data_IF_566858088104
#
_entry.id   IF_566858088104
#
_cell.length_a   1.000
_cell.length_b   1.000
_cell.length_c   1.000
_cell.angle_alpha   90.00
_cell.angle_beta   90.00
_cell.angle_gamma   90.00
#
_symmetry.space_group_name_H-M   'P 1'
#
loop_
_entity.id
_entity.type
_entity.pdbx_description
1 polymer ?
#
# COMPACT_ATOMS: atom_id res chain seq x y z
N UNK A 1 14.49 34.92 -33.60
CA UNK A 1 15.23 34.56 -32.69
C UNK A 1 15.21 35.02 -31.48
N UNK A 2 15.03 36.32 -30.87
CA UNK A 2 14.76 37.02 -29.67
C UNK A 2 13.46 36.39 -28.53
N UNK A 3 12.35 36.06 -29.85
CA UNK A 3 11.08 35.52 -28.85
C UNK A 3 10.63 34.01 -28.93
N UNK A 4 12.15 33.53 -29.74
CA UNK A 4 12.28 31.80 -29.64
C UNK A 4 12.32 31.18 -28.32
N UNK A 5 13.45 31.95 -27.46
CA UNK A 5 14.08 31.87 -26.51
C UNK A 5 12.83 32.06 -25.07
N UNK A 6 12.22 32.79 -25.09
CA UNK A 6 11.65 33.34 -24.14
C UNK A 6 10.06 32.28 -24.24
N UNK A 7 9.90 32.14 -25.07
CA UNK A 7 8.47 31.24 -25.72
C UNK A 7 8.75 29.32 -25.26
N UNK A 8 10.06 29.10 -25.56
CA UNK A 8 10.26 27.99 -25.13
C UNK A 8 10.65 27.48 -23.49
N UNK A 9 11.43 28.85 -23.02
CA UNK A 9 10.97 28.75 -21.51
C UNK A 9 10.04 29.19 -20.62
N UNK A 10 9.30 29.85 -21.16
CA UNK A 10 7.67 29.49 -20.79
C UNK A 10 7.25 28.43 -21.07
N UNK A 11 7.39 28.01 -22.38
CA UNK A 11 6.25 26.51 -22.38
C UNK A 11 7.09 25.35 -21.28
N UNK A 12 8.38 25.55 -21.26
CA UNK A 12 8.91 24.60 -20.35
C UNK A 12 8.40 23.78 -19.02
N UNK A 13 8.52 25.43 -18.43
CA UNK A 13 7.85 26.21 -17.10
C UNK A 13 6.73 25.42 -16.54
N UNK A 14 5.91 26.11 -17.84
CA UNK A 14 4.55 25.14 -17.88
C UNK A 14 4.50 23.88 -17.56
N UNK A 15 5.06 23.13 -18.93
CA UNK A 15 5.38 21.87 -19.12
C UNK A 15 5.66 21.55 -17.48
N UNK A 16 6.58 21.93 -16.80
CA UNK A 16 6.95 21.06 -15.82
C UNK A 16 6.43 21.50 -14.70
N UNK A 17 5.68 22.57 -14.17
CA UNK A 17 4.18 22.99 -13.39
C UNK A 17 3.01 21.94 -13.79
N UNK A 18 2.68 21.78 -14.74
CA UNK A 18 1.55 20.62 -15.16
C UNK A 18 1.87 19.53 -15.20
N UNK A 19 3.12 18.70 -15.47
CA UNK A 19 3.65 17.36 -16.23
C UNK A 19 3.55 16.44 -14.77
N UNK A 20 3.33 17.11 -13.54
CA UNK A 20 2.83 15.65 -12.20
C UNK A 20 0.93 15.46 -12.07
N UNK A 21 0.38 16.85 -12.89
CA UNK A 21 -1.09 16.59 -12.86
C UNK A 21 -1.83 15.79 -14.14
N UNK A 22 -0.96 15.76 -15.13
CA UNK A 22 -1.17 15.12 -16.24
C UNK A 22 -0.48 14.00 -16.63
N UNK A 23 0.54 13.20 -15.80
CA UNK A 23 1.50 12.25 -15.76
C UNK A 23 0.23 10.64 -14.98
N UNK A 24 -0.05 10.20 -15.16
CA UNK A 24 -0.95 9.15 -14.77
C UNK A 24 0.27 8.58 -13.57
N UNK A 25 -0.05 8.57 -12.19
CA UNK A 25 0.96 7.96 -11.48
C UNK A 25 1.28 6.57 -11.29
N UNK A 26 2.04 6.61 -12.57
CA UNK A 26 2.31 5.03 -12.85
C UNK A 26 3.85 4.28 -12.41
N UNK A 27 3.91 5.35 -11.28
CA UNK A 27 4.80 4.70 -10.42
C UNK A 27 5.78 5.50 -9.73
N UNK A 28 5.28 6.98 -9.91
CA UNK A 28 5.76 8.16 -8.73
C UNK A 28 5.04 8.27 -7.12
N UNK A 29 4.85 6.89 -6.83
CA UNK A 29 4.28 6.39 -5.52
C UNK A 29 4.41 5.28 -4.82
N UNK A 30 5.49 4.85 -5.25
CA UNK A 30 6.41 3.64 -4.74
C UNK A 30 6.67 4.32 -3.61
N UNK A 31 5.84 4.14 -2.24
CA UNK A 31 6.46 4.08 -0.98
C UNK A 31 7.62 4.14 -0.59
N UNK A 32 8.63 4.77 -0.04
CA UNK A 32 9.58 4.09 0.58
C UNK A 32 9.27 2.49 1.05
N UNK A 33 10.60 1.33 1.10
CA UNK A 33 9.97 0.01 0.99
C UNK A 33 9.85 -0.19 2.43
N UNK A 34 10.20 1.05 3.34
CA UNK A 34 9.57 0.94 4.67
C UNK A 34 8.25 0.85 5.05
N UNK A 35 7.77 2.09 4.37
CA UNK A 35 6.30 2.68 4.37
C UNK A 35 5.17 1.49 3.58
N UNK A 36 6.00 1.31 2.56
CA UNK A 36 4.91 -0.25 2.38
C UNK A 36 5.06 -1.58 2.65
N UNK A 37 6.24 -2.09 3.12
CA UNK A 37 6.37 -3.13 3.89
C UNK A 37 4.91 -2.96 5.23
N UNK A 38 5.39 -1.79 5.75
CA UNK A 38 4.25 -1.65 6.94
C UNK A 38 2.68 -1.30 6.10
N UNK A 39 2.10 -1.55 5.39
CA UNK A 39 1.11 -1.43 4.43
C UNK A 39 0.64 -2.58 4.44
N UNK A 40 1.76 -3.45 3.75
CA UNK A 40 1.15 -4.85 3.89
C UNK A 40 0.82 -5.45 4.87
N UNK A 41 1.81 -5.15 5.80
CA UNK A 41 1.77 -5.52 7.36
C UNK A 41 0.33 -5.27 7.92
N UNK A 42 -0.34 -4.12 7.66
CA UNK A 42 -1.51 -3.80 7.85
C UNK A 42 -2.54 -4.71 7.22
N UNK A 43 -2.47 -4.65 6.08
CA UNK A 43 -3.41 -5.10 5.01
C UNK A 43 -3.83 -6.18 5.74
N UNK A 44 -2.28 -7.37 6.11
CA UNK A 44 -2.60 -9.23 6.37
C UNK A 44 -3.61 -8.62 7.92
N UNK A 45 -2.97 -8.00 8.80
CA UNK A 45 -3.94 -7.38 9.89
C UNK A 45 -5.67 -7.39 9.69
N UNK A 46 -5.97 -6.84 9.29
CA UNK A 46 -6.99 -6.33 8.48
C UNK A 46 -7.58 -7.22 8.11
N UNK A 47 -7.18 -8.28 7.14
CA UNK A 47 -7.89 -9.49 6.65
C UNK A 47 -8.25 -10.37 7.51
N UNK A 48 -6.96 -10.37 8.26
CA UNK A 48 -7.09 -11.15 9.39
C UNK A 48 -8.35 -11.15 10.53
N UNK A 49 -8.53 -10.01 10.90
CA UNK A 49 -9.37 -9.45 11.79
C UNK A 49 -10.87 -9.47 10.70
N UNK A 50 -11.10 -9.22 9.66
CA UNK A 50 -12.73 -9.32 8.79
C UNK A 50 -12.61 -10.61 8.82
N UNK A 51 -11.73 -11.62 8.56
CA UNK A 51 -11.96 -13.38 8.83
C UNK A 51 -12.31 -13.91 10.54
N UNK A 52 -11.86 -12.65 11.31
CA UNK A 52 -11.91 -13.93 12.75
C UNK A 52 -10.64 -14.51 12.97
N UNK A 53 -9.74 -14.21 12.59
CA UNK A 53 -8.30 -15.71 12.58
C UNK A 53 -7.74 -14.98 13.44
N UNK A 54 -7.50 -13.75 13.95
CA UNK A 54 -6.53 -13.43 15.02
C UNK A 54 -6.21 -14.38 16.19
N UNK A 55 -5.52 -14.31 16.36
CA UNK A 55 -5.13 -15.15 17.61
C UNK A 55 -5.38 -15.01 18.99
N UNK A 56 -5.92 -15.26 19.76
CA UNK A 56 -6.35 -14.95 21.07
C UNK A 56 -5.29 -14.99 22.29
N UNK A 57 -4.45 -15.73 21.64
CA UNK A 57 -2.82 -16.35 22.68
C UNK A 57 -1.92 -15.32 22.16
N UNK A 58 -1.46 -15.51 21.12
CA UNK A 58 -0.36 -14.62 20.47
C UNK A 58 -0.41 -13.22 19.66
N UNK A 59 -2.14 -13.10 19.56
CA UNK A 59 -2.03 -11.98 18.51
C UNK A 59 -1.24 -11.79 16.64
N UNK A 60 -0.83 -13.43 16.53
CA UNK A 60 -0.51 -13.52 15.41
C UNK A 60 -1.88 -13.69 14.14
N UNK A 61 -1.63 -12.66 13.08
CA UNK A 61 -2.77 -12.63 12.17
C UNK A 61 -2.65 -14.26 11.22
N UNK A 62 -3.71 -15.05 11.10
CA UNK A 62 -3.67 -16.22 10.02
C UNK A 62 -4.45 -15.84 9.19
N UNK A 63 -4.40 -16.30 7.94
CA UNK A 63 -5.50 -16.29 6.96
C UNK A 63 -6.73 -16.87 6.75
N UNK A 64 -7.54 -16.21 6.47
CA UNK A 64 -8.77 -16.51 6.45
C UNK A 64 -9.25 -18.10 6.08
N UNK A 65 -9.94 -18.95 6.89
CA UNK A 65 -9.72 -20.43 6.93
C UNK A 65 -8.99 -21.23 7.51
N UNK A 66 -8.10 -20.39 8.69
CA UNK A 66 -6.74 -21.21 8.80
C UNK A 66 -7.53 -21.78 10.33
N UNK A 67 -7.63 -22.82 10.79
CA UNK A 67 -7.82 -23.97 11.87
C UNK A 67 -6.87 -23.17 13.07
N UNK A 68 -5.46 -23.51 13.00
CA UNK A 68 -4.74 -23.42 13.67
C UNK A 68 -4.01 -22.86 13.96
N UNK A 69 -3.30 -21.45 14.84
CA UNK A 69 -2.37 -20.41 14.46
C UNK A 69 -1.02 -20.98 14.19
N UNK A 70 -0.18 -20.55 12.98
CA UNK A 70 0.91 -20.69 12.65
C UNK A 70 2.09 -20.74 13.24
N UNK A 71 1.73 -19.39 14.41
CA UNK A 71 3.07 -18.86 15.24
C UNK A 71 3.02 -19.86 16.53
N UNK A 72 1.74 -20.34 17.14
CA UNK A 72 1.65 -21.04 18.10
C UNK A 72 0.71 -22.27 18.47
N UNK A 73 0.15 -22.72 17.64
CA UNK A 73 0.06 -24.22 17.62
C UNK A 73 -1.49 -24.17 18.06
N UNK A 74 -1.88 -23.09 18.80
CA UNK A 74 -3.64 -23.19 19.00
C UNK A 74 -4.84 -22.94 18.18
N UNK A 75 -5.71 -23.65 18.33
CA UNK A 75 -6.86 -23.44 17.69
C UNK A 75 -7.65 -22.41 17.47
N UNK A 76 -8.08 -21.93 16.56
CA UNK A 76 -8.14 -20.27 16.12
C UNK A 76 -10.03 -20.24 16.01
N UNK A 77 -10.73 -19.40 16.49
CA UNK A 77 -12.17 -19.42 16.53
C UNK A 77 -12.52 -19.91 15.42
N UNK A 78 -13.56 -20.09 15.28
CA UNK A 78 -14.30 -20.11 14.09
C UNK A 78 -14.43 -18.86 13.15
N UNK A 79 -13.88 -18.60 12.29
CA UNK A 79 -13.99 -17.10 11.00
C UNK A 79 -16.11 -17.12 11.11
N UNK A 80 -15.82 -15.72 11.27
CA UNK A 80 -17.33 -15.09 10.45
C UNK A 80 -17.29 -15.90 8.84
N UNK A 81 -17.30 -17.08 8.43
CA UNK A 81 -17.27 -17.65 7.19
C UNK A 81 -18.91 -17.53 6.72
#
# INVERSE_FOLDING_TARGET
>A
MEILIPLLIAVAGIAAVLYPIVRPRSGAGAAPPAEAELEEEVRRYREALRAGTICPRCRNANPAGSRFCAECGRRLPAGND
#
